data_IF_628624038653
#
_entry.id   IF_628624038653
#
_cell.length_a   1.000
_cell.length_b   1.000
_cell.length_c   1.000
_cell.angle_alpha   90.00
_cell.angle_beta   90.00
_cell.angle_gamma   90.00
#
_symmetry.space_group_name_H-M   'P 1'
#
loop_
_entity.id
_entity.type
_entity.pdbx_description
1 polymer ?
#
# COMPACT_ATOMS: atom_id res chain seq x y z
N UNK A 1 -30.16 -1.92 3.45
CA UNK A 1 -29.45 -2.14 3.99
C UNK A 1 -28.79 -0.68 3.89
N UNK A 2 -27.72 -0.01 4.80
CA UNK A 2 -27.15 1.30 3.95
C UNK A 2 -26.03 0.36 3.51
N UNK A 3 -25.47 1.32 2.28
CA UNK A 3 -24.00 1.50 1.47
C UNK A 3 -23.10 1.28 2.63
N UNK A 4 -22.05 0.91 3.13
CA UNK A 4 -21.27 0.85 3.79
C UNK A 4 -20.52 2.14 2.62
N UNK A 5 -19.81 2.89 3.57
CA UNK A 5 -19.14 4.65 3.19
C UNK A 5 -17.87 3.56 2.73
N UNK A 6 -17.68 3.93 1.07
CA UNK A 6 -16.48 3.53 0.59
C UNK A 6 -15.28 4.25 1.46
N UNK A 7 -14.08 3.04 1.54
CA UNK A 7 -12.77 3.85 1.86
C UNK A 7 -12.06 4.54 1.44
N UNK A 8 -11.82 6.29 2.04
CA UNK A 8 -10.97 7.53 1.02
C UNK A 8 -9.96 6.58 0.95
N UNK A 9 -9.31 6.88 0.27
CA UNK A 9 -7.71 6.76 0.29
C UNK A 9 -6.82 7.41 -0.09
N UNK A 10 -5.56 7.91 0.25
CA UNK A 10 -4.77 8.66 -0.77
C UNK A 10 -3.46 7.82 -1.30
N UNK A 11 -2.77 7.75 -2.38
CA UNK A 11 -1.34 7.15 -2.58
C UNK A 11 -0.24 8.19 -2.60
N UNK A 12 0.56 7.11 -1.68
CA UNK A 12 2.01 7.85 -2.16
C UNK A 12 2.96 7.64 -3.25
N UNK A 13 3.11 7.86 -4.40
CA UNK A 13 4.21 7.35 -5.39
C UNK A 13 3.00 6.52 -6.93
N UNK A 14 3.38 6.69 -7.65
CA UNK A 14 3.33 5.32 -8.72
C UNK A 14 4.20 4.61 -9.69
N UNK A 15 5.18 4.15 -9.34
CA UNK A 15 6.24 3.64 -9.44
C UNK A 15 6.13 2.15 -9.13
N UNK A 16 5.36 1.34 -8.30
CA UNK A 16 4.94 0.17 -8.21
C UNK A 16 3.68 -0.51 -8.97
N UNK A 17 3.83 -1.50 -9.18
CA UNK A 17 3.25 -2.04 -10.68
C UNK A 17 1.71 -2.58 -9.75
N UNK A 18 1.77 -2.98 -8.72
CA UNK A 18 0.53 -2.96 -7.62
C UNK A 18 -0.30 -1.62 -7.70
N UNK A 19 -0.07 -0.81 -7.93
CA UNK A 19 -0.74 0.41 -8.15
C UNK A 19 -1.76 -0.35 -8.96
N UNK A 20 -1.86 -0.62 -9.71
CA UNK A 20 -2.95 -1.26 -10.92
C UNK A 20 -4.05 -1.62 -10.04
N UNK A 21 -3.71 -2.63 -9.08
CA UNK A 21 -4.66 -3.51 -8.46
C UNK A 21 -5.77 -2.41 -7.55
N UNK A 22 -5.54 -1.44 -6.95
CA UNK A 22 -5.87 -0.08 -6.57
C UNK A 22 -6.48 0.73 -7.78
N UNK A 23 -5.92 0.73 -8.60
CA UNK A 23 -6.94 1.25 -9.70
C UNK A 23 -8.18 1.01 -10.25
N UNK A 24 -8.17 -0.48 -10.56
CA UNK A 24 -8.72 -1.09 -10.67
C UNK A 24 -10.07 -1.34 -9.78
N UNK A 25 -9.91 -1.51 -8.46
CA UNK A 25 -10.99 -1.07 -7.50
C UNK A 25 -11.25 -0.06 -7.84
N UNK A 26 -10.73 1.35 -7.81
CA UNK A 26 -11.49 2.52 -8.10
C UNK A 26 -12.54 2.61 -8.84
N UNK A 27 -12.06 2.24 -10.09
CA UNK A 27 -12.64 1.75 -11.52
C UNK A 27 -13.53 1.21 -11.35
N UNK A 28 -13.85 -0.13 -10.55
CA UNK A 28 -14.94 -0.73 -10.14
C UNK A 28 -15.64 0.52 -8.76
N UNK A 29 -15.25 1.12 -8.63
CA UNK A 29 -16.25 1.78 -7.14
C UNK A 29 -16.41 1.12 -5.73
N UNK A 30 -15.40 0.74 -5.80
CA UNK A 30 -14.88 -0.41 -4.29
C UNK A 30 -14.35 0.89 -3.29
N UNK A 31 -13.52 1.23 -3.89
CA UNK A 31 -12.44 2.85 -3.14
C UNK A 31 -12.30 3.79 -3.80
N UNK A 32 -12.31 4.82 -2.46
CA UNK A 32 -12.31 6.33 -3.20
C UNK A 32 -11.10 6.69 -3.11
N UNK A 33 -10.56 7.05 -4.42
CA UNK A 33 -8.86 7.28 -4.50
C UNK A 33 -9.66 9.25 -4.37
N UNK A 34 -8.85 9.90 -2.97
CA UNK A 34 -8.76 11.57 -2.90
C UNK A 34 -7.85 12.33 -3.08
N UNK A 35 -7.03 11.53 -3.22
CA UNK A 35 -5.29 12.36 -4.07
C UNK A 35 -4.60 11.58 -3.93
N UNK A 36 -3.83 11.73 -4.93
CA UNK A 36 -2.63 11.11 -5.37
C UNK A 36 -1.38 12.07 -5.36
N UNK A 37 -0.46 11.77 -4.54
CA UNK A 37 1.22 12.44 -4.61
C UNK A 37 2.09 12.25 -5.58
N UNK A 38 2.23 12.67 -6.67
CA UNK A 38 2.98 11.97 -7.68
C UNK A 38 4.02 13.37 -7.75
N UNK A 39 5.28 12.91 -8.06
CA UNK A 39 6.13 14.65 -8.57
C UNK A 39 6.73 14.13 -10.18
N UNK A 40 6.40 12.76 -10.67
CA UNK A 40 6.77 12.70 -11.98
C UNK A 40 4.88 13.28 -13.05
N UNK A 41 5.27 14.23 -13.25
CA UNK A 41 4.52 14.76 -14.13
C UNK A 41 4.03 13.32 -15.35
N UNK A 42 4.90 12.87 -16.29
CA UNK A 42 4.79 12.17 -17.29
C UNK A 42 3.82 10.77 -16.75
N UNK A 43 4.04 10.23 -15.50
CA UNK A 43 4.02 8.82 -15.02
C UNK A 43 2.49 9.63 -14.67
N UNK A 44 2.35 10.51 -14.18
CA UNK A 44 0.97 11.21 -13.30
C UNK A 44 -0.03 11.40 -14.71
N UNK A 45 0.63 12.10 -15.73
CA UNK A 45 -0.58 12.15 -16.58
C UNK A 45 -0.91 11.00 -17.79
N UNK A 46 0.35 9.91 -17.72
CA UNK A 46 -0.24 8.29 -18.05
C UNK A 46 -1.16 7.57 -17.38
N UNK A 47 -1.23 7.77 -16.17
CA UNK A 47 -2.14 6.75 -15.13
C UNK A 47 -3.67 7.78 -15.26
N UNK A 48 -3.57 9.01 -15.27
CA UNK A 48 -4.59 9.64 -15.45
C UNK A 48 -5.65 9.45 -16.34
N UNK A 49 -4.64 9.72 -17.52
CA UNK A 49 -5.37 9.10 -18.87
C UNK A 49 -6.13 7.89 -19.27
N UNK A 50 -5.44 7.40 -18.47
CA UNK A 50 -5.70 5.93 -18.47
C UNK A 50 -7.06 5.22 -17.85
N UNK A 51 -6.81 6.23 -16.48
CA UNK A 51 -7.82 5.55 -15.23
C UNK A 51 -9.16 6.69 -15.07
N UNK A 52 -8.74 7.78 -16.17
CA UNK A 52 -9.81 8.79 -16.29
C UNK A 52 -9.71 9.72 -14.75
N UNK A 53 -8.69 9.87 -14.45
CA UNK A 53 -8.41 10.31 -12.80
C UNK A 53 -8.84 11.87 -13.16
N UNK A 54 -9.46 12.57 -12.26
CA UNK A 54 -9.66 14.43 -12.29
C UNK A 54 -7.94 14.55 -11.91
N UNK A 55 -7.97 15.77 -12.27
CA UNK A 55 -6.61 16.28 -12.52
C UNK A 55 -6.42 17.29 -10.93
N UNK A 56 -7.61 17.90 -10.55
CA UNK A 56 -8.09 17.90 -8.73
C UNK A 56 -7.36 17.44 -7.98
N UNK A 57 -7.06 15.66 -7.76
CA UNK A 57 -7.06 14.65 -6.60
C UNK A 57 -4.88 14.65 -6.83
N UNK A 58 -4.53 15.41 -7.77
CA UNK A 58 -3.03 15.62 -7.62
C UNK A 58 -2.37 16.05 -7.11
N UNK A 59 -1.26 15.84 -6.52
CA UNK A 59 -0.42 16.91 -5.75
C UNK A 59 1.71 16.20 -5.66
N UNK A 60 1.72 17.32 -5.76
CA UNK A 60 3.04 17.43 -6.20
C UNK A 60 4.07 15.93 -4.84
N UNK A 61 3.80 16.27 -3.75
CA UNK A 61 4.55 15.49 -2.84
C UNK A 61 3.29 15.18 -1.45
N UNK A 62 3.16 14.61 -1.07
CA UNK A 62 2.80 13.60 0.39
C UNK A 62 2.28 15.15 1.10
N UNK A 63 3.07 15.52 2.01
CA UNK A 63 2.92 16.18 2.75
C UNK A 63 1.37 17.29 2.08
N UNK A 64 2.05 17.96 0.97
CA UNK A 64 1.10 18.82 0.20
C UNK A 64 -0.11 18.63 -0.04
N UNK A 65 -0.14 16.72 -0.40
CA UNK A 65 -1.69 16.49 0.11
C UNK A 65 -2.15 16.15 0.71
N UNK A 66 -1.60 16.12 2.16
CA UNK A 66 -2.02 15.53 3.37
C UNK A 66 -2.57 17.26 4.14
N UNK A 67 -2.39 17.96 3.54
CA UNK A 67 -2.56 19.31 4.02
C UNK A 67 -4.12 20.05 3.37
N UNK A 68 -4.77 19.18 2.15
CA UNK A 68 -5.75 19.52 1.47
C UNK A 68 -6.88 18.31 1.91
N UNK A 69 -6.32 17.22 1.99
CA UNK A 69 -7.52 15.98 2.25
C UNK A 69 -6.95 15.25 3.15
N UNK A 70 -7.83 14.66 3.72
CA UNK A 70 -8.12 13.71 5.05
C UNK A 70 -8.67 12.59 4.72
N UNK A 71 -7.45 11.28 4.28
CA UNK A 71 -8.18 10.20 3.85
C UNK A 71 -7.79 8.95 5.13
N UNK A 72 -8.33 8.05 5.26
CA UNK A 72 -8.99 7.00 5.86
C UNK A 72 -7.47 6.00 5.88
N UNK A 73 -6.77 6.20 4.86
CA UNK A 73 -5.19 5.28 4.69
C UNK A 73 -4.88 5.95 3.62
N UNK A 74 -3.34 5.68 3.56
CA UNK A 74 -2.55 6.23 2.55
C UNK A 74 -1.95 4.58 2.45
N UNK A 75 -2.19 4.63 0.66
CA UNK A 75 -1.25 3.36 -0.29
C UNK A 75 -0.38 4.03 -0.62
N UNK A 76 1.30 3.39 -0.35
CA UNK A 76 2.21 3.69 -0.79
C UNK A 76 2.73 2.98 -1.94
N UNK A 77 3.07 3.66 -3.04
CA UNK A 77 3.49 2.57 -4.20
C UNK A 77 4.93 3.55 -4.70
N UNK A 78 5.30 4.39 -3.47
CA UNK A 78 6.83 4.54 -4.12
C UNK A 78 8.09 3.53 -3.62
N UNK A 79 9.51 4.37 -4.40
CA UNK A 79 10.45 3.33 -3.90
C UNK A 79 10.60 3.07 -2.67
N UNK A 80 10.64 2.00 -2.05
CA UNK A 80 11.28 1.72 -0.78
C UNK A 80 11.98 2.18 0.06
N UNK A 81 13.22 3.41 -0.08
CA UNK A 81 13.84 3.81 0.69
C UNK A 81 13.45 5.01 1.02
N UNK A 82 12.32 5.42 0.38
CA UNK A 82 11.23 6.68 0.85
C UNK A 82 9.96 5.84 2.24
N UNK A 83 9.46 4.63 1.77
CA UNK A 83 8.98 4.55 2.76
C UNK A 83 8.92 5.02 4.41
N UNK A 84 9.52 5.38 5.00
CA UNK A 84 10.11 6.04 6.21
C UNK A 84 9.40 7.24 5.80
N UNK A 85 9.62 8.45 5.09
CA UNK A 85 8.71 9.40 5.04
C UNK A 85 7.81 9.12 4.93
N UNK A 86 7.06 8.42 4.43
CA UNK A 86 5.23 7.77 4.26
C UNK A 86 4.93 7.96 5.78
N UNK A 87 5.95 6.97 6.33
CA UNK A 87 5.76 6.65 7.77
C UNK A 87 5.24 8.06 8.61
N UNK A 88 6.40 9.09 8.48
CA UNK A 88 7.00 10.18 9.11
C UNK A 88 5.90 10.92 8.96
N UNK A 89 5.41 11.35 7.62
CA UNK A 89 4.19 11.72 7.16
C UNK A 89 3.21 12.05 7.74
N UNK A 90 2.33 10.32 7.90
CA UNK A 90 1.20 10.14 8.34
C UNK A 90 0.77 9.48 9.51
N UNK A 91 1.74 8.56 10.27
CA UNK A 91 1.68 8.19 11.50
C UNK A 91 1.29 9.33 12.12
N UNK A 92 2.18 10.42 12.54
CA UNK A 92 1.79 11.78 13.57
C UNK A 92 0.25 12.18 13.33
N UNK A 93 -0.25 12.23 11.91
CA UNK A 93 -1.30 12.80 11.84
C UNK A 93 -2.65 11.56 12.38
N UNK A 94 -2.20 10.32 12.88
CA UNK A 94 -3.06 9.68 13.05
C UNK A 94 -3.19 8.65 11.77
N UNK A 95 -3.00 8.45 10.65
CA UNK A 95 -3.27 8.51 9.37
C UNK A 95 -2.58 6.81 9.07
N UNK A 96 -3.66 5.64 8.63
CA UNK A 96 -2.96 4.48 8.84
C UNK A 96 -2.08 4.17 7.60
N UNK A 97 -1.41 3.20 7.66
CA UNK A 97 -0.26 3.74 6.08
C UNK A 97 -0.49 2.49 5.52
N UNK A 98 -0.30 1.76 4.60
CA UNK A 98 0.07 0.47 3.72
C UNK A 98 1.11 0.58 2.67
N UNK A 99 2.26 0.43 2.82
CA UNK A 99 3.49 0.15 2.12
C UNK A 99 3.67 -0.59 1.10
N UNK A 100 4.22 -0.89 -0.03
CA UNK A 100 4.79 -2.07 -0.79
C UNK A 100 6.62 -2.56 0.12
N UNK A 101 6.09 -4.15 -0.50
CA UNK A 101 7.41 -4.93 0.26
C UNK A 101 8.71 -4.43 -0.82
N UNK A 102 9.32 -4.21 -0.13
CA UNK A 102 9.70 -4.55 1.65
C UNK A 102 9.59 -3.66 2.66
N UNK A 103 9.19 -3.38 3.48
CA UNK A 103 9.60 -2.39 4.56
C UNK A 103 10.05 -1.04 4.42
N UNK A 104 11.48 -1.54 4.59
CA UNK A 104 12.51 -0.29 4.24
C UNK A 104 13.90 -1.18 3.34
N UNK A 105 14.96 -0.15 3.25
CA UNK A 105 16.06 -0.80 2.70
C UNK A 105 16.80 -0.94 4.09
N UNK A 106 17.05 -0.05 4.92
CA UNK A 106 18.08 -0.11 5.89
C UNK A 106 17.26 -0.66 7.16
N UNK A 107 17.97 -1.21 8.39
CA UNK A 107 17.73 -1.56 9.67
C UNK A 107 16.95 -0.46 10.74
N UNK A 108 18.24 0.62 10.17
CA UNK A 108 17.65 1.72 11.11
C UNK A 108 15.88 2.35 10.73
N UNK A 109 15.85 2.36 9.45
CA UNK A 109 14.50 3.01 8.83
C UNK A 109 13.11 2.08 9.16
N UNK A 110 13.53 0.73 9.38
CA UNK A 110 12.27 -0.21 10.07
C UNK A 110 12.30 -0.06 11.24
N UNK A 111 13.07 -0.02 12.09
CA UNK A 111 13.28 0.46 13.56
C UNK A 111 12.28 1.77 13.56
N UNK A 112 12.63 2.28 12.80
CA UNK A 112 12.02 4.09 13.07
C UNK A 112 10.47 3.81 12.79
N UNK A 113 10.47 2.50 12.22
CA UNK A 113 8.65 2.96 11.88
C UNK A 113 8.05 2.10 12.52
N UNK A 114 8.88 1.18 12.69
CA UNK A 114 7.99 0.69 14.11
C UNK A 114 8.07 1.49 15.06
N UNK A 115 8.79 1.97 15.44
CA UNK A 115 8.99 3.30 16.47
C UNK A 115 7.67 4.18 16.54
N UNK A 116 7.40 4.86 15.21
CA UNK A 116 6.37 5.88 14.98
C UNK A 116 5.12 4.95 14.73
N UNK A 117 4.91 3.88 14.64
CA UNK A 117 3.47 3.50 14.31
C UNK A 117 3.15 2.79 15.97
N UNK A 118 4.28 2.33 16.87
CA UNK A 118 3.90 2.53 18.52
C UNK A 118 3.65 3.39 18.97
N UNK A 119 4.46 4.50 18.88
CA UNK A 119 4.01 6.18 19.52
C UNK A 119 3.18 6.54 19.53
N UNK A 120 2.90 6.48 18.44
CA UNK A 120 0.83 7.26 17.62
C UNK A 120 0.24 6.34 17.64
N UNK A 121 0.25 5.14 17.81
CA UNK A 121 -0.92 4.12 18.25
C UNK A 121 -1.18 3.72 16.73
N UNK A 122 -0.69 4.10 15.64
CA UNK A 122 -0.80 3.97 14.04
C UNK A 122 -0.39 3.16 13.28
N UNK A 123 -1.41 2.06 12.56
CA UNK A 123 -1.38 1.12 11.85
C UNK A 123 -0.34 1.12 10.65
N UNK A 124 0.74 0.66 10.69
CA UNK A 124 1.80 0.62 9.62
C UNK A 124 1.87 -0.92 8.75
N UNK A 125 1.52 -1.01 8.04
CA UNK A 125 1.24 -2.24 7.23
C UNK A 125 1.84 -2.31 6.01
N UNK A 126 2.59 -3.68 5.64
CA UNK A 126 3.43 -4.22 4.61
C UNK A 126 2.51 -4.95 3.42
N UNK A 127 2.30 -4.60 2.42
CA UNK A 127 1.71 -5.27 1.36
C UNK A 127 2.30 -7.05 0.80
N UNK A 128 2.31 -7.57 1.88
CA UNK A 128 2.68 -9.07 1.14
C UNK A 128 1.12 -9.49 0.46
N UNK A 129 1.51 -9.60 -0.80
CA UNK A 129 0.28 -9.95 -2.01
C UNK A 129 -0.18 -11.32 -1.26
N UNK A 130 0.37 -12.36 -1.09
CA UNK A 130 -0.09 -13.46 -0.78
C UNK A 130 -0.84 -13.81 0.52
N UNK A 131 -0.67 -12.74 1.06
CA UNK A 131 -1.00 -12.73 2.49
C UNK A 131 -2.96 -12.87 2.06
N UNK A 132 -2.95 -12.38 1.48
CA UNK A 132 -4.46 -12.07 0.83
C UNK A 132 -5.21 -12.86 -0.31
N UNK A 133 -4.32 -14.30 -0.75
CA UNK A 133 -4.63 -14.95 -1.38
C UNK A 133 -5.66 -16.18 -0.57
N UNK A 134 -6.99 -16.70 -1.23
CA UNK A 134 -8.16 -17.22 -0.30
C UNK A 134 -7.46 -18.39 0.04
N UNK A 135 -6.66 -19.36 -0.28
CA UNK A 135 -5.83 -20.52 -0.04
C UNK A 135 -4.91 -20.21 1.49
N UNK A 136 -4.78 -19.21 1.25
CA UNK A 136 -3.70 -18.42 2.93
C UNK A 136 -4.92 -18.11 4.00
N UNK A 137 -5.77 -17.55 3.21
CA UNK A 137 -6.91 -16.85 4.28
C UNK A 137 -7.78 -18.34 4.93
N UNK A 138 -7.88 -19.37 4.17
CA UNK A 138 -8.12 -20.61 4.26
C UNK A 138 -7.41 -21.38 4.99
N UNK A 139 -6.24 -21.59 4.93
CA UNK A 139 -5.49 -22.37 5.99
C UNK A 139 -5.20 -21.56 7.50
N UNK A 140 -4.96 -19.93 6.88
CA UNK A 140 -5.40 -19.80 8.51
C UNK A 140 -6.71 -20.07 9.40
N UNK A 141 -7.78 -20.34 8.81
CA UNK A 141 -8.94 -20.61 9.60
C UNK A 141 -8.91 -22.14 9.94
N UNK A 142 -8.07 -23.14 9.33
CA UNK A 142 -7.90 -24.48 9.63
C UNK A 142 -6.95 -24.58 10.63
N UNK A 143 -5.45 -23.31 11.09
CA UNK A 143 -5.16 -23.07 11.87
C UNK A 143 -5.73 -22.73 12.95
N UNK A 144 -6.56 -21.16 13.33
CA UNK A 144 -7.03 -21.07 14.31
C UNK A 144 -7.97 -21.62 14.86
N UNK A 145 -8.93 -22.84 13.64
CA UNK A 145 -9.84 -23.64 14.27
C UNK A 145 -9.47 -24.71 14.88
N UNK A 146 -7.96 -25.31 14.89
CA UNK A 146 -7.52 -25.96 15.30
C UNK A 146 -8.08 -27.39 14.72
N UNK A 147 -7.95 -27.41 13.45
CA UNK A 147 -8.70 -28.50 12.36
C UNK A 147 -7.32 -29.34 12.04
N UNK A 148 -6.28 -28.55 11.94
CA UNK A 148 -4.76 -29.56 11.68
C UNK A 148 -3.85 -30.08 12.72
N UNK A 149 -4.25 -29.67 13.72
CA UNK A 149 -3.43 -29.79 15.30
C UNK A 149 -2.17 -28.89 15.08
N UNK A 150 -1.62 -29.47 15.77
CA UNK A 150 -0.08 -28.38 15.89
C UNK A 150 0.90 -28.76 14.79
N UNK A 151 1.38 -27.25 14.47
CA UNK A 151 1.66 -27.25 12.98
C UNK A 151 3.44 -27.75 13.82
N UNK A 152 3.73 -28.49 13.19
CA UNK A 152 5.38 -29.50 13.15
C UNK A 152 6.60 -28.97 12.66
N UNK A 153 5.67 -28.35 11.21
CA UNK A 153 6.70 -28.52 10.26
C UNK A 153 5.65 -27.29 9.35
N UNK A 154 6.48 -26.47 8.39
CA UNK A 154 6.14 -25.59 7.31
C UNK A 154 6.94 -25.61 6.48
N UNK A 155 6.68 -26.13 4.83
CA UNK A 155 7.20 -25.97 3.95
C UNK A 155 6.57 -25.42 2.64
N UNK A 156 7.24 -23.96 2.57
CA UNK A 156 6.75 -23.06 1.02
C UNK A 156 7.50 -23.05 -0.04
N UNK A 157 6.75 -23.58 -0.87
CA UNK A 157 7.34 -23.67 -2.21
C UNK A 157 6.65 -22.61 -2.86
N UNK A 158 7.28 -21.43 -3.57
CA UNK A 158 7.00 -20.11 -4.41
C UNK A 158 8.36 -19.70 -5.14
N UNK A 159 7.58 -18.72 -6.39
CA UNK A 159 8.36 -18.38 -7.04
C UNK A 159 7.76 -17.97 -8.32
N UNK A 160 8.73 -16.76 -9.06
CA UNK A 160 8.03 -16.58 -10.44
C UNK A 160 9.03 -16.34 -11.62
N UNK A 161 9.13 -16.04 -12.32
CA UNK A 161 10.32 -15.32 -13.66
C UNK A 161 11.37 -14.08 -13.16
N UNK A 162 10.96 -13.52 -11.80
CA UNK A 162 11.92 -12.58 -11.67
C UNK A 162 11.42 -11.29 -12.65
N UNK A 163 12.02 -9.93 -12.02
CA UNK A 163 11.60 -8.50 -12.19
C UNK A 163 11.62 -8.38 -13.81
N UNK A 164 12.38 -9.33 -14.67
CA UNK A 164 12.75 -9.17 -15.87
C UNK A 164 11.62 -9.07 -16.82
N UNK A 165 10.41 -9.69 -16.16
CA UNK A 165 9.07 -9.88 -17.19
C UNK A 165 7.71 -8.62 -16.44
N UNK A 166 8.54 -7.91 -15.22
CA UNK A 166 7.68 -6.76 -15.29
C UNK A 166 8.02 -5.77 -15.70
N UNK A 167 9.24 -5.43 -15.93
CA UNK A 167 9.61 -4.34 -16.72
C UNK A 167 10.13 -3.47 -15.86
N UNK A 168 10.86 -4.18 -14.30
CA UNK A 168 11.47 -3.40 -13.79
C UNK A 168 12.81 -2.81 -13.96
N UNK A 169 13.30 -1.59 -14.59
CA UNK A 169 14.74 -1.24 -14.65
C UNK A 169 14.71 -0.07 -13.95
N UNK A 170 14.12 -0.30 -13.02
CA UNK A 170 14.75 0.88 -11.78
C UNK A 170 14.19 0.50 -10.49
N UNK A 171 14.83 -0.71 -10.29
CA UNK A 171 15.08 -0.69 -8.49
C UNK A 171 16.51 -0.26 -8.20
#
# INVERSE_FOLDING_TARGET
AQASERLKVAVAGLNHDHVFLLLNLYKDKKVDIIGIAESNEILFNKIRTQYNLPKTIFYPDLPSLLKHVKPDAVLAYNPTNEHIHVAEACLPLKIPVMVEKPLATTLSDAKRIASLSKQFETPFLVNYETTWYKSNQQLKQLVDNNEIGKITRILVKDGHEGPKEIGCSNY
#
